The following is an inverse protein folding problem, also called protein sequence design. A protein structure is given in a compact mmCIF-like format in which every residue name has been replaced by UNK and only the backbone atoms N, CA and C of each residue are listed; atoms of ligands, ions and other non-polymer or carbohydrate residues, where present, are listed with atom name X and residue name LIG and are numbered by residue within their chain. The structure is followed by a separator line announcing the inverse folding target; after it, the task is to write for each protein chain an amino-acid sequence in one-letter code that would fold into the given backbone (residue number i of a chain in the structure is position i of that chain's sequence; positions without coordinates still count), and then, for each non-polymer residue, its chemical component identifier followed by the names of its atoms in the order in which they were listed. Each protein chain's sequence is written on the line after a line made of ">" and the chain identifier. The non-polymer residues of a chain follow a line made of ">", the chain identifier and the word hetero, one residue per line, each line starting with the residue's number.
data_IF_970440385386
#
_entry.id   IF_970440385386
#
_cell.length_a   1.000
_cell.length_b   1.000
_cell.length_c   1.000
_cell.angle_alpha   90.00
_cell.angle_beta   90.00
_cell.angle_gamma   90.00
#
_symmetry.space_group_name_H-M   'P 1'
#
loop_
_entity.id
_entity.type
_entity.pdbx_description
1 polymer ?
#
# COMPACT_ATOMS: atom_id res chain seq x y z
N UNK A 1 -32.37 -6.23 5.32
CA UNK A 1 -33.72 -5.24 3.74
C UNK A 1 -32.75 -4.85 3.09
N UNK A 2 -32.16 -4.84 2.30
CA UNK A 2 -31.98 -3.76 1.36
C UNK A 2 -32.68 -2.77 0.97
N UNK A 3 -32.84 -1.38 1.36
CA UNK A 3 -33.53 -0.31 0.61
C UNK A 3 -33.25 -0.24 -0.78
N UNK A 4 -34.36 -0.55 -1.63
CA UNK A 4 -34.29 -0.30 -3.27
C UNK A 4 -34.17 0.92 -3.52
N UNK A 5 -33.03 1.60 -3.84
CA UNK A 5 -32.56 2.47 -4.15
C UNK A 5 -33.48 2.74 -5.40
N UNK A 6 -34.48 3.61 -5.43
CA UNK A 6 -35.19 3.73 -6.90
C UNK A 6 -33.88 4.29 -7.73
N UNK A 7 -34.08 3.57 -8.36
CA UNK A 7 -32.96 3.34 -9.85
C UNK A 7 -33.63 4.63 -10.62
N UNK A 8 -32.78 6.02 -10.64
CA UNK A 8 -32.96 7.18 -11.39
C UNK A 8 -33.46 6.63 -12.91
N UNK A 9 -33.92 6.93 -13.69
CA UNK A 9 -34.30 6.75 -15.27
C UNK A 9 -32.93 7.34 -15.90
N UNK A 10 -32.41 6.45 -16.13
CA UNK A 10 -30.97 6.12 -17.09
C UNK A 10 -31.38 6.96 -18.03
N UNK A 11 -30.59 7.98 -18.46
CA UNK A 11 -30.54 8.72 -20.06
C UNK A 11 -30.30 7.11 -21.07
N UNK A 12 -31.07 7.49 -22.20
CA UNK A 12 -31.33 7.01 -22.99
C UNK A 12 -30.11 7.04 -23.97
N UNK A 13 -29.26 6.25 -24.47
CA UNK A 13 -27.81 6.17 -25.28
C UNK A 13 -28.42 6.58 -26.91
N UNK A 14 -27.33 7.22 -27.42
CA UNK A 14 -27.79 7.26 -29.14
C UNK A 14 -27.61 6.02 -30.03
N UNK A 15 -26.52 4.84 -29.42
CA UNK A 15 -25.60 4.01 -30.08
C UNK A 15 -25.60 2.78 -29.24
N UNK A 16 -25.43 1.91 -29.66
CA UNK A 16 -25.00 0.37 -29.06
C UNK A 16 -23.50 1.04 -28.38
N UNK A 17 -23.24 0.93 -27.37
CA UNK A 17 -21.80 0.20 -27.25
C UNK A 17 -21.01 -0.61 -27.02
N UNK A 18 -21.39 -1.41 -28.10
CA UNK A 18 -21.01 -2.33 -28.67
C UNK A 18 -20.83 -2.33 -30.56
N UNK A 19 -21.63 -2.36 -31.13
CA UNK A 19 -21.63 -1.70 -32.76
C UNK A 19 -21.73 -0.71 -32.58
N UNK A 20 -21.60 -0.06 -32.11
CA UNK A 20 -21.82 1.84 -32.16
C UNK A 20 -22.75 1.93 -33.42
N UNK A 21 -23.96 1.27 -33.71
CA UNK A 21 -25.03 1.62 -34.26
C UNK A 21 -26.13 2.33 -33.63
N UNK A 22 -26.39 3.12 -34.17
CA UNK A 22 -27.38 4.11 -33.73
C UNK A 22 -28.94 3.80 -33.46
N UNK A 23 -29.18 3.13 -32.32
CA UNK A 23 -30.79 3.39 -32.14
C UNK A 23 -32.00 3.96 -32.96
N UNK A 24 -33.06 3.37 -33.17
CA UNK A 24 -34.31 3.75 -33.99
C UNK A 24 -35.24 3.16 -33.53
N UNK A 25 -36.65 3.80 -34.05
CA UNK A 25 -37.73 3.12 -33.65
C UNK A 25 -37.96 1.67 -34.42
N UNK A 26 -36.57 1.31 -35.22
CA UNK A 26 -36.16 -0.33 -35.96
C UNK A 26 -35.61 -0.83 -35.09
N UNK A 27 -34.44 -0.59 -34.32
CA UNK A 27 -33.53 -0.87 -33.67
C UNK A 27 -33.48 -0.59 -32.28
N UNK A 28 -34.36 -1.11 -31.55
CA UNK A 28 -34.30 -0.78 -30.24
C UNK A 28 -33.03 -1.21 -28.85
N UNK A 29 -33.08 -0.05 -28.19
CA UNK A 29 -32.23 -0.24 -27.04
C UNK A 29 -32.47 -1.26 -26.29
N UNK A 30 -31.24 -2.01 -25.98
CA UNK A 30 -31.62 -2.90 -24.48
C UNK A 30 -30.50 -3.04 -23.65
N UNK A 31 -30.79 -3.25 -22.55
CA UNK A 31 -29.56 -3.40 -21.36
C UNK A 31 -28.85 -4.67 -20.80
N UNK A 32 -27.88 -4.86 -21.52
CA UNK A 32 -27.16 -5.73 -20.53
C UNK A 32 -27.14 -6.03 -18.83
N UNK A 33 -27.99 -6.86 -18.50
CA UNK A 33 -28.28 -6.75 -16.95
C UNK A 33 -26.97 -7.38 -16.20
N UNK A 34 -25.68 -7.46 -16.64
CA UNK A 34 -24.58 -7.86 -16.02
C UNK A 34 -23.41 -6.27 -16.23
N UNK A 35 -23.33 -5.75 -17.05
CA UNK A 35 -22.08 -4.87 -17.18
C UNK A 35 -23.20 -3.35 -17.15
N UNK A 36 -23.91 -3.76 -17.33
CA UNK A 36 -25.47 -2.41 -17.59
C UNK A 36 -25.04 -1.45 -18.91
N UNK A 37 -24.81 -2.25 -19.80
CA UNK A 37 -24.52 -1.17 -20.95
C UNK A 37 -25.51 -1.33 -22.27
N UNK A 38 -25.94 -0.35 -22.95
CA UNK A 38 -26.87 -0.20 -23.61
C UNK A 38 -26.35 -1.06 -25.15
N UNK A 39 -27.43 -1.95 -25.50
CA UNK A 39 -26.92 -2.47 -26.83
C UNK A 39 -28.13 -2.85 -27.54
N UNK A 40 -27.95 -3.06 -28.13
CA UNK A 40 -28.41 -3.21 -29.85
C UNK A 40 -29.57 -5.34 -29.64
N UNK A 41 -30.01 -5.55 -30.05
CA UNK A 41 -30.60 -7.25 -30.17
C UNK A 41 -29.73 -8.20 -30.20
N UNK A 42 -28.93 -8.17 -31.38
CA UNK A 42 -27.64 -8.71 -32.05
C UNK A 42 -26.82 -9.09 -31.12
N UNK A 43 -26.01 -7.51 -30.70
CA UNK A 43 -24.76 -7.22 -29.40
C UNK A 43 -25.83 -8.18 -27.98
N UNK A 44 -26.92 -7.97 -27.82
CA UNK A 44 -27.40 -8.62 -26.43
C UNK A 44 -28.26 -10.30 -26.63
N UNK A 45 -28.36 -10.45 -27.56
CA UNK A 45 -28.76 -11.81 -28.03
C UNK A 45 -28.63 -12.78 -26.66
N UNK A 46 -27.72 -13.12 -26.01
CA UNK A 46 -27.28 -13.83 -25.67
C UNK A 46 -28.28 -13.83 -23.84
N UNK A 47 -28.58 -14.74 -23.34
CA UNK A 47 -28.85 -15.21 -21.80
C UNK A 47 -27.99 -16.02 -21.06
N UNK A 48 -27.48 -15.47 -20.02
CA UNK A 48 -27.11 -15.94 -18.84
C UNK A 48 -27.96 -15.47 -17.28
N UNK A 49 -27.15 -16.66 -16.25
CA UNK A 49 -27.43 -16.48 -14.96
C UNK A 49 -26.39 -15.23 -14.34
N UNK A 50 -26.80 -13.98 -14.18
CA UNK A 50 -26.11 -13.18 -13.39
C UNK A 50 -26.33 -12.85 -12.02
N UNK A 51 -24.78 -13.58 -11.70
CA UNK A 51 -24.35 -13.26 -9.97
C UNK A 51 -25.06 -11.68 -9.56
N UNK A 52 -25.51 -11.96 -8.31
CA UNK A 52 -25.57 -10.48 -7.91
C UNK A 52 -26.86 -9.58 -8.43
N UNK A 53 -27.82 -10.84 -9.49
CA UNK A 53 -28.95 -9.68 -9.89
C UNK A 53 -30.28 -11.26 -9.91
N UNK A 54 -30.11 -12.51 -9.92
CA UNK A 54 -31.18 -13.42 -9.59
C UNK A 54 -30.19 -14.68 -10.08
N UNK A 55 -30.05 -15.85 -9.46
CA UNK A 55 -29.53 -16.93 -9.29
C UNK A 55 -30.44 -17.69 -10.24
N UNK A 56 -31.70 -17.69 -10.16
CA UNK A 56 -33.03 -18.70 -10.29
C UNK A 56 -33.17 -18.33 -12.56
N UNK A 57 -33.44 -17.34 -12.55
CA UNK A 57 -33.84 -16.80 -14.01
C UNK A 57 -32.82 -16.36 -14.51
N UNK A 58 -32.19 -16.85 -16.13
CA UNK A 58 -31.40 -16.32 -17.27
C UNK A 58 -32.11 -14.90 -17.71
N UNK A 59 -31.04 -13.90 -17.30
CA UNK A 59 -30.82 -12.96 -18.21
C UNK A 59 -30.12 -11.95 -19.40
N UNK A 60 -30.64 -11.26 -20.04
CA UNK A 60 -30.27 -10.83 -21.18
C UNK A 60 -28.55 -10.13 -21.16
N UNK A 61 -27.78 -10.97 -21.14
CA UNK A 61 -26.38 -9.90 -21.29
C UNK A 61 -25.52 -9.92 -23.22
N UNK A 62 -24.72 -9.41 -22.87
CA UNK A 62 -24.40 -8.52 -24.14
C UNK A 62 -22.78 -9.88 -24.30
N UNK A 63 -22.65 -9.93 -25.03
CA UNK A 63 -21.94 -10.49 -26.23
C UNK A 63 -20.47 -10.78 -25.41
N UNK A 64 -19.73 -9.76 -25.10
CA UNK A 64 -18.76 -9.40 -24.17
C UNK A 64 -18.67 -9.58 -23.07
N UNK A 65 -19.69 -9.64 -21.99
CA UNK A 65 -20.05 -10.06 -20.79
C UNK A 65 -19.92 -11.54 -20.72
N UNK A 66 -20.87 -12.28 -21.75
CA UNK A 66 -21.11 -13.65 -22.41
C UNK A 66 -19.61 -14.05 -22.21
N UNK A 67 -18.51 -13.94 -23.31
CA UNK A 67 -17.15 -13.86 -23.52
C UNK A 67 -16.51 -14.08 -22.46
N UNK A 68 -16.65 -12.69 -21.50
CA UNK A 68 -16.10 -12.83 -20.29
C UNK A 68 -16.31 -13.49 -18.80
N UNK A 69 -17.76 -14.14 -19.11
CA UNK A 69 -17.94 -15.03 -17.94
C UNK A 69 -17.75 -16.89 -18.59
N UNK A 70 -17.41 -16.89 -19.99
CA UNK A 70 -16.98 -18.37 -20.12
C UNK A 70 -15.27 -17.90 -20.17
N UNK A 71 -14.89 -17.22 -20.06
CA UNK A 71 -13.29 -16.99 -19.96
C UNK A 71 -13.09 -17.35 -18.07
N UNK A 72 -13.66 -16.71 -17.17
CA UNK A 72 -13.88 -17.10 -16.05
C UNK A 72 -13.73 -18.75 -15.29
N UNK A 73 -15.00 -18.89 -15.94
CA UNK A 73 -14.97 -19.94 -15.89
C UNK A 73 -13.79 -21.43 -16.77
N UNK A 74 -13.70 -20.71 -17.48
CA UNK A 74 -12.06 -21.31 -18.12
C UNK A 74 -11.23 -21.41 -17.65
N UNK A 75 -10.67 -20.03 -17.00
CA UNK A 75 -9.74 -20.03 -16.11
C UNK A 75 -9.80 -20.81 -14.67
N UNK A 76 -11.14 -20.54 -14.12
CA UNK A 76 -11.60 -21.94 -13.24
C UNK A 76 -10.92 -23.36 -13.20
N UNK A 77 -11.33 -23.69 -14.51
CA UNK A 77 -11.23 -24.92 -15.19
C UNK A 77 -9.90 -25.34 -14.94
N UNK A 78 -9.23 -24.56 -15.90
CA UNK A 78 -8.01 -24.82 -16.66
C UNK A 78 -7.12 -24.81 -15.31
N UNK A 79 -7.13 -23.62 -14.31
CA UNK A 79 -5.79 -23.52 -13.83
C UNK A 79 -6.44 -24.20 -12.21
N UNK A 80 -7.35 -24.53 -12.39
CA UNK A 80 -8.15 -25.97 -10.92
C UNK A 80 -7.97 -24.85 -9.79
N UNK A 81 -8.99 -23.50 -9.83
CA UNK A 81 -8.91 -22.64 -9.06
C UNK A 81 -9.57 -23.34 -7.70
N UNK A 82 -9.18 -23.28 -6.84
CA UNK A 82 -10.59 -23.49 -5.26
C UNK A 82 -9.78 -22.24 -4.46
N UNK A 83 -11.10 -22.00 -3.52
CA UNK A 83 -10.59 -21.27 -2.46
C UNK A 83 -9.40 -22.27 -1.02
N UNK A 84 -8.65 -21.30 -0.66
CA UNK A 84 -7.71 -21.84 0.28
C UNK A 84 -7.19 -23.59 0.05
N UNK A 85 -7.04 -23.68 -1.52
CA UNK A 85 -5.89 -24.53 -2.18
C UNK A 85 -5.06 -24.29 -3.23
N UNK A 86 -3.90 -24.75 -3.88
CA UNK A 86 -2.90 -24.27 -4.12
C UNK A 86 -3.40 -24.87 -5.77
N UNK A 87 -3.52 -23.80 -6.69
CA UNK A 87 -3.60 -24.03 -8.11
C UNK A 87 -2.42 -24.01 -8.91
N UNK A 88 -2.75 -24.37 -10.51
CA UNK A 88 -1.61 -24.56 -10.56
C UNK A 88 -0.83 -23.17 -11.44
N UNK A 89 -1.39 -22.02 -10.97
CA UNK A 89 -1.07 -20.41 -10.56
C UNK A 89 -0.05 -20.69 -9.69
N UNK A 90 -0.05 -21.38 -8.77
CA UNK A 90 0.62 -21.16 -7.25
C UNK A 90 1.96 -22.04 -7.88
N UNK A 91 2.37 -23.20 -8.77
CA UNK A 91 3.21 -23.18 -8.94
C UNK A 91 4.04 -22.85 -10.06
N UNK A 92 3.67 -21.69 -10.76
CA UNK A 92 4.14 -20.69 -11.97
C UNK A 92 4.20 -19.18 -10.95
N UNK A 93 3.62 -19.13 -9.72
CA UNK A 93 3.85 -17.49 -9.24
C UNK A 93 5.44 -18.07 -7.90
N UNK A 94 5.35 -19.27 -7.62
CA UNK A 94 6.12 -19.79 -6.45
C UNK A 94 7.31 -19.78 -6.99
N UNK A 95 7.75 -20.46 -9.18
CA UNK A 95 9.20 -20.09 -9.69
C UNK A 95 9.40 -18.99 -9.70
N UNK A 96 8.45 -17.82 -9.73
CA UNK A 96 8.94 -16.80 -9.57
C UNK A 96 9.56 -15.92 -8.14
N UNK A 97 8.85 -16.61 -7.20
CA UNK A 97 9.11 -16.22 -5.69
C UNK A 97 10.27 -16.84 -5.10
N UNK A 98 10.42 -17.95 -5.39
CA UNK A 98 11.68 -18.84 -4.73
C UNK A 98 12.81 -18.63 -4.85
N UNK A 99 13.75 -18.21 -4.34
CA UNK A 99 14.99 -18.00 -4.44
C UNK A 99 15.97 -19.18 -3.73
N UNK A 100 15.36 -20.79 -4.09
CA UNK A 100 15.75 -22.17 -3.51
C UNK A 100 14.79 -22.24 -1.82
N UNK A 101 13.94 -22.01 -1.74
CA UNK A 101 13.34 -22.28 -0.51
C UNK A 101 12.02 -23.49 -1.01
N UNK A 102 12.38 -24.37 -0.47
CA UNK A 102 11.19 -25.80 -1.29
C UNK A 102 9.94 -25.82 -0.47
N UNK A 103 8.72 -25.60 -0.95
CA UNK A 103 7.20 -25.24 -0.77
C UNK A 103 6.87 -25.68 0.38
N UNK A 104 7.50 -26.98 1.09
CA UNK A 104 7.31 -27.59 2.07
C UNK A 104 8.05 -26.97 3.67
N UNK A 105 8.99 -25.92 2.95
CA UNK A 105 9.29 -25.70 4.41
C UNK A 105 8.74 -24.21 4.66
N UNK A 106 8.20 -23.63 3.56
CA UNK A 106 6.99 -22.65 3.79
C UNK A 106 6.19 -22.95 4.37
N UNK A 107 5.84 -24.20 4.31
CA UNK A 107 4.33 -24.65 4.96
C UNK A 107 4.63 -24.54 6.15
N UNK A 108 5.51 -25.53 6.88
CA UNK A 108 6.31 -25.97 8.23
C UNK A 108 6.41 -24.24 8.75
N UNK A 109 7.01 -24.04 8.01
CA UNK A 109 7.25 -22.29 8.74
C UNK A 109 6.22 -21.47 9.30
N UNK A 110 5.05 -21.57 8.09
CA UNK A 110 3.66 -21.05 8.28
C UNK A 110 3.15 -21.75 9.79
N UNK A 111 2.94 -22.60 9.72
CA UNK A 111 2.49 -23.86 10.92
C UNK A 111 3.19 -23.79 12.24
N UNK A 112 4.10 -22.95 12.47
CA UNK A 112 4.98 -23.08 13.31
C UNK A 112 4.44 -21.84 13.93
N UNK A 113 4.55 -20.91 12.91
CA UNK A 113 4.39 -19.37 13.24
C UNK A 113 2.93 -19.53 14.07
N UNK A 114 1.62 -19.99 13.12
CA UNK A 114 0.58 -20.31 13.40
C UNK A 114 -0.02 -20.66 15.29
N UNK A 115 1.41 -21.57 15.08
CA UNK A 115 0.82 -22.12 16.91
C UNK A 115 1.93 -21.40 17.78
N UNK A 116 2.59 -20.75 17.34
CA UNK A 116 3.35 -19.88 18.43
C UNK A 116 2.17 -18.06 18.59
N UNK A 117 1.51 -18.18 17.67
CA UNK A 117 1.01 -16.62 17.70
C UNK A 117 -0.52 -16.96 18.38
N UNK A 118 -1.26 -18.13 18.30
CA UNK A 118 -2.13 -18.55 19.41
C UNK A 118 -2.21 -18.42 20.75
N UNK A 119 -0.83 -17.87 21.55
CA UNK A 119 -0.68 -17.72 22.84
C UNK A 119 -0.13 -16.66 23.17
N UNK A 120 0.66 -16.18 22.01
CA UNK A 120 1.17 -14.98 21.91
C UNK A 120 0.97 -13.62 21.25
N UNK A 121 -0.15 -13.36 20.63
CA UNK A 121 -0.73 -12.67 20.32
C UNK A 121 -1.37 -11.66 21.28
N UNK A 122 -0.92 -9.89 20.95
CA UNK A 122 -2.05 -9.49 21.76
C UNK A 122 -3.62 -9.05 22.35
N UNK A 123 -4.38 -8.61 23.47
CA UNK A 123 -5.28 -8.52 23.06
C UNK A 123 -6.52 -7.36 22.22
N UNK A 124 -5.30 -6.28 21.80
CA UNK A 124 -5.34 -5.30 20.93
C UNK A 124 -6.07 -6.09 19.53
N UNK A 125 -4.55 -6.76 19.40
CA UNK A 125 -4.70 -7.33 17.84
C UNK A 125 -5.70 -8.58 17.43
N UNK A 126 -5.96 -9.23 18.85
CA UNK A 126 -7.46 -10.35 18.57
C UNK A 126 -8.23 -9.77 18.97
N UNK A 127 -8.68 -8.84 19.38
CA UNK A 127 -10.06 -7.74 18.82
C UNK A 127 -10.00 -7.33 17.17
N UNK A 128 -8.68 -6.60 16.83
CA UNK A 128 -9.08 -6.08 15.47
C UNK A 128 -9.05 -7.67 14.61
N UNK A 129 -8.66 -8.52 14.80
CA UNK A 129 -9.08 -9.45 13.62
C UNK A 129 -10.41 -10.35 13.58
N UNK A 130 -11.48 -9.56 14.75
CA UNK A 130 -12.44 -10.03 15.15
C UNK A 130 -13.56 -9.53 13.93
N UNK A 131 -12.83 -8.04 13.34
CA UNK A 131 -13.04 -7.00 12.44
C UNK A 131 -13.25 -7.86 11.09
N UNK A 132 -12.72 -8.58 10.91
CA UNK A 132 -12.42 -9.67 9.41
C UNK A 132 -13.59 -9.73 8.92
N UNK A 133 -14.86 -10.30 9.61
CA UNK A 133 -15.87 -10.66 8.53
C UNK A 133 -16.52 -9.18 8.19
N UNK A 134 -16.42 -8.37 9.06
CA UNK A 134 -17.85 -7.22 8.83
C UNK A 134 -16.45 -6.32 7.74
N UNK A 135 -15.22 -6.59 7.37
CA UNK A 135 -14.09 -5.74 6.10
C UNK A 135 -14.53 -6.54 5.16
N UNK A 136 -14.39 -7.82 5.13
CA UNK A 136 -15.04 -8.46 3.82
C UNK A 136 -15.98 -8.43 3.30
N UNK A 137 -16.90 -8.52 4.43
CA UNK A 137 -18.75 -7.99 4.04
C UNK A 137 -18.51 -6.96 3.16
N UNK A 138 -17.74 -5.44 3.54
CA UNK A 138 -17.50 -4.16 2.94
C UNK A 138 -17.32 -4.39 1.74
N UNK A 139 -15.77 -5.45 1.26
CA UNK A 139 -14.86 -5.43 0.23
C UNK A 139 -16.07 -6.37 -0.65
N UNK A 140 -16.94 -7.10 -0.35
CA UNK A 140 -17.53 -8.00 -1.02
C UNK A 140 -18.82 -6.84 -1.57
N UNK A 141 -18.91 -6.36 -0.94
CA UNK A 141 -20.50 -5.24 -1.54
C UNK A 141 -19.66 -4.40 -2.48
N UNK A 142 -18.44 -3.94 -2.63
CA UNK A 142 -17.81 -3.21 -3.44
C UNK A 142 -17.45 -3.92 -4.80
N UNK A 143 -17.41 -5.20 -4.66
CA UNK A 143 -17.02 -5.47 -5.85
C UNK A 143 -17.88 -5.63 -7.36
N UNK A 144 -16.94 -5.10 -8.01
CA UNK A 144 -17.69 -5.07 -9.90
C UNK A 144 -18.25 -6.05 -10.26
N UNK A 145 -18.81 -6.61 -11.13
CA UNK A 145 -19.67 -7.59 -11.91
C UNK A 145 -18.55 -8.49 -12.18
N UNK A 146 -17.29 -8.32 -12.71
CA UNK A 146 -16.44 -9.82 -12.96
C UNK A 146 -15.54 -10.25 -11.40
N UNK A 147 -15.74 -9.52 -10.41
CA UNK A 147 -14.61 -10.23 -9.26
C UNK A 147 -16.05 -10.75 -8.36
N UNK A 148 -17.44 -10.17 -8.60
CA UNK A 148 -18.63 -10.53 -8.07
C UNK A 148 -18.95 -12.51 -8.44
N UNK A 149 -18.66 -12.19 -9.73
CA UNK A 149 -18.79 -14.13 -10.61
C UNK A 149 -17.73 -14.64 -10.39
N UNK A 150 -16.22 -14.44 -10.20
CA UNK A 150 -15.77 -15.54 -9.56
C UNK A 150 -15.84 -15.78 -8.62
N UNK A 151 -15.39 -14.30 -7.57
CA UNK A 151 -15.89 -14.70 -6.18
C UNK A 151 -17.40 -16.21 -5.54
N UNK A 152 -18.27 -15.94 -6.82
CA UNK A 152 -19.73 -16.46 -6.12
C UNK A 152 -18.92 -18.34 -6.64
N UNK A 153 -18.47 -18.16 -7.90
CA UNK A 153 -17.88 -19.84 -8.46
C UNK A 153 -16.92 -20.16 -7.41
N UNK A 154 -16.23 -19.17 -6.73
CA UNK A 154 -14.95 -20.23 -5.77
C UNK A 154 -15.37 -20.21 -4.81
N UNK A 155 -16.37 -19.50 -4.07
CA UNK A 155 -16.84 -19.57 -2.41
C UNK A 155 -18.50 -19.57 -2.70
N UNK A 156 -19.24 -20.23 -3.20
CA UNK A 156 -20.98 -20.29 -3.00
C UNK A 156 -21.17 -21.86 -2.37
N UNK A 157 -19.82 -23.12 -2.50
CA UNK A 157 -19.55 -24.13 -1.62
C UNK A 157 -19.50 -24.43 -0.08
N UNK A 158 -18.70 -22.81 0.02
CA UNK A 158 -18.23 -22.60 1.44
C UNK A 158 -18.81 -22.84 2.48
N UNK A 159 -19.04 -23.03 3.82
CA UNK A 159 -19.98 -22.70 4.88
C UNK A 159 -20.06 -21.13 5.37
N UNK A 160 -20.69 -21.08 5.66
CA UNK A 160 -20.95 -19.41 6.21
C UNK A 160 -19.36 -19.02 7.04
N UNK A 161 -18.41 -17.95 7.03
CA UNK A 161 -17.11 -17.41 8.00
C UNK A 161 -16.22 -18.16 7.33
N UNK A 162 -16.46 -19.26 6.70
CA UNK A 162 -15.03 -20.34 6.86
C UNK A 162 -13.55 -19.12 5.60
N UNK A 163 -14.69 -18.16 4.66
CA UNK A 163 -13.32 -17.43 4.30
C UNK A 163 -12.61 -16.77 5.26
N UNK A 164 -13.14 -15.92 6.30
CA UNK A 164 -13.09 -15.26 7.18
C UNK A 164 -12.39 -15.59 8.11
N UNK A 165 -12.41 -16.68 8.32
CA UNK A 165 -11.84 -17.87 9.53
C UNK A 165 -9.74 -18.06 8.58
N UNK A 166 -10.26 -17.92 7.39
CA UNK A 166 -9.03 -18.63 6.56
C UNK A 166 -7.63 -17.20 6.10
N UNK A 167 -8.13 -16.23 6.47
CA UNK A 167 -7.65 -14.61 6.10
C UNK A 167 -7.32 -14.24 7.73
N UNK A 168 -8.37 -14.71 8.95
CA UNK A 168 -7.75 -14.73 10.12
C UNK A 168 -6.59 -14.81 10.72
N UNK A 169 -6.74 -16.56 9.98
CA UNK A 169 -5.29 -16.93 10.50
C UNK A 169 -4.14 -16.52 9.68
N UNK A 170 -4.12 -16.14 8.45
CA UNK A 170 -3.40 -16.00 7.94
C UNK A 170 -2.73 -14.58 8.00
N UNK A 171 -3.44 -13.46 8.55
CA UNK A 171 -3.19 -12.30 9.06
C UNK A 171 -2.57 -12.61 10.12
N UNK A 172 -3.20 -13.44 11.16
CA UNK A 172 -2.83 -13.55 12.51
C UNK A 172 -0.82 -13.97 12.78
N UNK A 173 -0.78 -14.70 11.81
CA UNK A 173 0.61 -15.30 11.64
C UNK A 173 1.24 -13.62 11.00
N UNK A 174 1.06 -13.12 10.20
CA UNK A 174 1.70 -11.69 9.58
C UNK A 174 1.85 -10.87 10.68
N UNK A 175 0.95 -10.20 11.15
CA UNK A 175 1.25 -9.06 12.42
C UNK A 175 1.95 -9.92 13.53
N UNK A 176 1.62 -11.16 14.05
CA UNK A 176 2.33 -11.87 14.96
C UNK A 176 4.40 -12.17 14.47
N UNK A 177 4.41 -12.04 12.90
CA UNK A 177 5.83 -11.87 13.06
C UNK A 177 6.44 -10.62 12.53
N UNK A 178 5.37 -9.82 12.43
CA UNK A 178 5.38 -8.41 12.14
C UNK A 178 5.13 -7.21 12.83
N UNK A 179 5.32 -6.95 13.64
CA UNK A 179 4.62 -6.44 15.24
C UNK A 179 4.31 -4.60 14.41
N UNK A 180 4.94 -4.41 13.67
CA UNK A 180 4.43 -2.96 12.85
C UNK A 180 2.99 -3.00 12.24
N UNK A 181 2.68 -4.23 11.30
CA UNK A 181 1.88 -3.92 10.68
C UNK A 181 0.11 -4.27 11.42
N UNK A 182 -0.67 -2.61 11.01
CA UNK A 182 -1.71 -2.42 11.42
C UNK A 182 -3.19 -3.62 9.95
N UNK A 183 -3.54 -4.05 10.82
CA UNK A 183 -4.50 -4.12 10.25
C UNK A 183 -5.50 -3.54 8.88
N UNK A 184 -5.61 -3.49 8.15
CA UNK A 184 -6.20 -2.85 7.45
C UNK A 184 -7.14 -3.54 6.09
N UNK A 185 -8.25 -2.93 5.38
CA UNK A 185 -8.87 -3.21 4.19
C UNK A 185 -8.49 -3.86 3.08
N UNK A 186 -7.12 -3.03 3.17
CA UNK A 186 -6.29 -3.15 1.70
C UNK A 186 -5.77 -4.74 2.09
N UNK A 187 -5.03 -5.12 3.02
CA UNK A 187 -4.18 -6.00 3.61
C UNK A 187 -5.44 -7.48 3.66
N UNK A 188 -6.65 -7.42 4.46
CA UNK A 188 -7.21 -8.13 4.15
C UNK A 188 -8.31 -8.69 2.58
N UNK A 189 -8.12 -7.51 1.78
CA UNK A 189 -8.72 -7.60 0.21
C UNK A 189 -7.73 -8.23 -0.40
N UNK A 190 -6.88 -8.18 -0.33
CA UNK A 190 -4.93 -9.05 -0.54
C UNK A 190 -5.51 -9.91 -0.12
N UNK A 191 -5.38 -10.35 1.03
CA UNK A 191 -5.28 -11.60 1.47
C UNK A 191 -6.57 -12.53 1.15
N UNK A 192 -6.98 -11.84 0.74
CA UNK A 192 -9.17 -12.94 0.33
C UNK A 192 -8.88 -13.22 -1.06
N UNK A 193 -8.24 -12.15 -2.11
CA UNK A 193 -7.61 -12.47 -3.60
C UNK A 193 -7.19 -13.82 -3.48
N UNK A 194 -6.10 -13.85 -3.16
CA UNK A 194 -4.48 -14.41 -3.27
C UNK A 194 -5.18 -16.04 -2.71
N UNK A 195 -6.23 -16.16 -1.69
CA UNK A 195 -6.66 -17.12 -1.04
C UNK A 195 -7.62 -18.04 -2.05
N UNK A 196 -8.17 -17.42 -3.21
CA UNK A 196 -8.40 -17.74 -5.03
C UNK A 196 -7.40 -18.65 -5.50
N UNK A 197 -6.16 -18.71 -5.14
CA UNK A 197 -5.48 -18.90 -5.77
C UNK A 197 -4.33 -20.35 -5.20
N UNK A 198 -4.11 -20.15 -3.73
CA UNK A 198 -3.26 -20.31 -2.45
C UNK A 198 -3.70 -20.86 -2.02
N UNK A 199 -3.03 -21.69 -0.95
CA UNK A 199 -3.34 -22.40 0.78
C UNK A 199 -3.06 -21.26 1.28
N UNK A 200 -3.81 -21.28 2.66
CA UNK A 200 -3.09 -20.36 3.82
C UNK A 200 -1.43 -20.04 3.68
N UNK A 201 -0.52 -21.03 3.93
CA UNK A 201 0.38 -20.95 3.88
C UNK A 201 1.10 -20.18 3.10
N UNK A 202 1.14 -20.83 1.52
CA UNK A 202 1.39 -19.74 0.40
C UNK A 202 0.74 -18.55 0.50
N UNK A 203 -0.10 -18.26 0.75
CA UNK A 203 -0.76 -16.67 0.87
C UNK A 203 0.14 -15.97 1.76
N UNK A 204 -0.02 -16.82 3.32
CA UNK A 204 1.16 -15.69 4.02
C UNK A 204 2.87 -15.73 3.33
N UNK A 205 3.52 -16.46 2.95
CA UNK A 205 4.48 -16.29 1.81
C UNK A 205 4.23 -15.04 0.74
N UNK A 206 2.92 -15.47 0.08
CA UNK A 206 3.27 -14.57 -1.20
C UNK A 206 2.85 -13.01 -0.42
N UNK A 207 1.79 -12.83 0.78
CA UNK A 207 1.85 -11.83 0.80
C UNK A 207 3.39 -10.94 1.26
N UNK A 208 4.45 -11.58 2.40
CA UNK A 208 5.74 -10.93 2.38
C UNK A 208 6.47 -10.75 1.22
N UNK A 209 6.28 -11.57 0.15
CA UNK A 209 6.77 -11.48 -1.00
C UNK A 209 6.32 -9.83 -1.75
N UNK A 210 5.21 -9.66 -1.64
CA UNK A 210 4.38 -8.27 -2.34
C UNK A 210 4.79 -7.28 -1.14
N UNK A 211 4.98 -7.77 0.16
CA UNK A 211 5.62 -6.68 0.92
C UNK A 211 6.74 -5.90 0.64
N UNK A 212 8.14 -6.89 1.15
CA UNK A 212 9.44 -6.85 1.32
C UNK A 212 10.21 -7.09 -0.19
N UNK A 213 9.60 -7.78 -1.17
CA UNK A 213 10.54 -7.57 -2.43
C UNK A 213 9.96 -6.76 -3.69
N UNK A 214 8.43 -6.93 -3.77
CA UNK A 214 7.55 -5.59 -4.39
C UNK A 214 7.41 -4.78 -3.57
N UNK A 215 7.99 -4.08 -2.74
CA UNK A 215 7.99 -3.10 -2.08
C UNK A 215 6.74 -2.31 -1.65
N UNK A 216 5.42 -2.86 -1.84
CA UNK A 216 4.47 -2.71 -1.38
C UNK A 216 3.86 -2.53 0.67
N UNK A 217 4.73 -2.68 0.95
CA UNK A 217 5.33 -2.94 2.58
C UNK A 217 4.22 -1.16 3.14
N UNK A 218 4.62 -0.46 2.61
CA UNK A 218 4.23 1.06 2.45
C UNK A 218 2.75 1.26 2.80
N UNK A 219 2.14 0.95 1.70
CA UNK A 219 0.83 0.62 1.54
C UNK A 219 -0.05 -0.79 2.57
N UNK A 220 0.76 -1.87 2.65
CA UNK A 220 -0.24 -2.89 3.10
C UNK A 220 -0.04 -2.76 5.25
N UNK A 221 1.19 -2.08 5.66
CA UNK A 221 1.53 -1.85 7.05
C UNK A 221 1.11 -0.66 7.33
N UNK A 222 1.37 0.18 6.41
CA UNK A 222 1.26 2.00 7.45
C UNK A 222 -0.05 2.62 6.45
N UNK A 223 -0.32 1.75 5.70
CA UNK A 223 -1.27 2.45 4.83
C UNK A 223 -0.97 3.61 4.39
N UNK A 224 0.18 3.95 4.25
CA UNK A 224 0.68 5.32 3.16
C UNK A 224 0.18 5.95 1.68
N UNK A 225 -0.16 7.13 2.08
CA UNK A 225 -0.48 7.61 0.34
C UNK A 225 0.35 7.86 -0.80
N UNK A 226 0.02 7.28 -1.86
CA UNK A 226 1.03 8.36 -2.86
C UNK A 226 1.21 9.94 -2.30
N UNK A 227 2.25 10.02 -2.89
CA UNK A 227 3.08 11.30 -2.55
C UNK A 227 3.20 11.95 -3.88
N UNK A 228 3.08 13.28 -4.05
CA UNK A 228 3.59 14.30 -4.89
C UNK A 228 4.85 14.11 -6.04
N UNK A 229 5.47 13.81 -5.35
CA UNK A 229 6.33 13.56 -6.21
C UNK A 229 6.25 12.03 -7.11
N UNK A 230 5.81 10.72 -6.48
CA UNK A 230 5.43 10.08 -7.39
C UNK A 230 4.31 10.40 -8.29
N UNK A 231 3.05 11.05 -7.97
CA UNK A 231 2.45 11.70 -9.20
C UNK A 231 3.24 12.38 -10.27
N UNK A 232 4.25 13.09 -9.92
CA UNK A 232 5.25 13.81 -10.76
C UNK A 232 6.15 12.70 -11.56
N UNK A 233 6.23 11.41 -10.87
CA UNK A 233 7.21 10.34 -11.85
C UNK A 233 6.34 9.47 -12.90
N UNK A 234 5.05 9.28 -12.24
CA UNK A 234 4.05 8.65 -13.74
C UNK A 234 3.80 9.73 -14.25
N UNK A 235 3.76 10.94 -14.43
CA UNK A 235 4.02 12.06 -15.44
C UNK A 235 4.73 11.88 -16.22
N UNK A 236 6.12 11.60 -15.60
CA UNK A 236 7.20 11.60 -16.84
C UNK A 236 6.81 10.29 -17.26
N UNK A 237 6.56 9.56 -16.83
CA UNK A 237 6.73 7.58 -17.89
C UNK A 237 5.69 8.10 -18.67
N UNK A 238 4.52 8.76 -18.12
CA UNK A 238 3.36 8.81 -19.47
C UNK A 238 3.58 9.98 -20.45
N UNK A 239 4.54 11.05 -20.13
CA UNK A 239 4.78 12.07 -21.61
C UNK A 239 6.18 11.29 -22.51
N UNK A 240 6.81 10.08 -21.42
CA UNK A 240 8.05 9.50 -22.32
C UNK A 240 7.93 8.38 -23.15
N UNK A 241 6.89 7.39 -22.10
CA UNK A 241 6.46 6.24 -22.83
C UNK A 241 5.01 6.14 -23.75
N UNK A 242 4.03 6.91 -23.21
CA UNK A 242 2.95 6.69 -23.88
C UNK A 242 2.75 8.28 -24.74
N UNK A 243 3.36 8.73 -24.66
CA UNK A 243 3.28 10.37 -25.37
C UNK A 243 2.13 11.37 -25.08
N UNK A 244 1.98 11.31 -23.65
CA UNK A 244 0.69 12.21 -23.75
C UNK A 244 0.94 13.64 -24.37
N UNK A 245 0.17 14.26 -24.71
CA UNK A 245 0.66 15.70 -25.29
C UNK A 245 0.53 16.72 -23.69
N UNK A 246 1.75 17.56 -24.34
CA UNK A 246 1.74 18.76 -23.42
C UNK A 246 0.40 19.13 -22.85
N UNK A 247 -0.77 19.75 -23.84
CA UNK A 247 -1.76 19.99 -23.34
C UNK A 247 -2.46 19.40 -22.69
N UNK A 248 -2.20 17.59 -22.74
CA UNK A 248 -2.95 16.72 -21.52
C UNK A 248 -2.62 16.63 -20.20
N UNK A 249 -1.39 16.60 -20.24
CA UNK A 249 -0.73 16.72 -18.37
C UNK A 249 -1.34 16.90 -17.46
N UNK A 250 -2.33 18.33 -17.70
CA UNK A 250 -2.91 18.70 -16.73
C UNK A 250 -3.92 17.83 -16.29
N UNK A 251 -4.66 17.38 -17.12
CA UNK A 251 -6.14 16.14 -16.81
C UNK A 251 -5.40 15.09 -16.58
N UNK A 252 -3.99 14.65 -17.05
CA UNK A 252 -3.40 13.22 -16.78
C UNK A 252 -3.05 13.41 -15.02
N UNK A 253 -2.16 14.55 -14.44
CA UNK A 253 -2.28 14.74 -13.37
C UNK A 253 -3.55 14.73 -12.36
N UNK A 254 -4.52 15.02 -12.85
CA UNK A 254 -5.75 15.04 -12.52
C UNK A 254 -6.55 13.27 -11.75
N UNK A 255 -5.84 12.68 -12.96
CA UNK A 255 -6.45 11.32 -13.15
C UNK A 255 -5.64 10.78 -11.82
N UNK A 256 -4.22 10.80 -12.19
CA UNK A 256 -3.40 10.45 -10.89
C UNK A 256 -3.62 10.79 -9.81
N UNK A 257 -3.85 11.77 -9.13
CA UNK A 257 -4.47 12.61 -7.92
C UNK A 257 -5.37 11.77 -7.21
N UNK A 258 -6.22 11.39 -7.76
CA UNK A 258 -7.54 10.94 -7.78
C UNK A 258 -7.75 9.59 -7.73
N UNK A 259 -6.78 8.77 -8.40
CA UNK A 259 -6.64 6.84 -9.00
C UNK A 259 -5.79 6.58 -8.77
N UNK A 260 -4.32 7.18 -8.60
CA UNK A 260 -3.21 6.19 -8.52
C UNK A 260 -3.62 5.40 -7.60
N UNK A 261 -3.68 6.56 -5.99
CA UNK A 261 -3.62 5.46 -4.82
C UNK A 261 -4.09 4.20 -4.43
N UNK A 262 -5.17 4.55 -4.99
CA UNK A 262 -6.21 3.43 -5.01
C UNK A 262 -5.89 1.84 -5.74
N UNK A 263 -5.46 2.22 -6.94
CA UNK A 263 -4.60 1.22 -8.26
C UNK A 263 -3.54 0.47 -7.86
N UNK A 264 -2.76 1.49 -7.07
CA UNK A 264 -1.34 0.86 -6.23
C UNK A 264 -1.41 0.59 -5.35
N UNK A 265 -2.32 0.55 -4.27
CA UNK A 265 -2.53 -0.11 -2.88
C UNK A 265 -3.19 -1.25 -2.77
N UNK A 266 -4.18 -1.50 -3.77
CA UNK A 266 -4.76 -2.65 -3.67
C UNK A 266 -4.77 -3.34 -4.72
N UNK A 267 -3.67 -2.97 -6.10
CA UNK A 267 -3.07 -3.80 -6.86
C UNK A 267 -4.12 -4.19 -8.05
N UNK A 268 -4.81 -2.96 -8.20
CA UNK A 268 -6.23 -2.87 -9.37
C UNK A 268 -7.07 -3.84 -9.03
N UNK A 269 -7.37 -4.26 -7.86
CA UNK A 269 -8.15 -4.71 -7.31
C UNK A 269 -9.88 -3.98 -7.43
N UNK A 270 -10.90 -4.47 -8.25
CA UNK A 270 -12.08 -3.72 -8.48
C UNK A 270 -12.18 -3.00 -9.27
N UNK A 271 -10.75 -3.00 -9.82
CA UNK A 271 -10.67 -1.69 -11.04
C UNK A 271 -10.56 -2.35 -12.43
N UNK A 272 -10.10 -3.32 -12.53
CA UNK A 272 -10.02 -4.04 -13.76
C UNK A 272 -10.90 -5.57 -13.43
N UNK A 273 -11.21 -6.30 -14.65
CA UNK A 273 -11.64 -7.39 -14.57
C UNK A 273 -10.85 -8.71 -14.38
N UNK A 274 -11.52 -9.77 -13.78
CA UNK A 274 -10.49 -10.74 -13.53
C UNK A 274 -9.42 -11.61 -14.31
N UNK A 275 -9.62 -11.34 -15.60
CA UNK A 275 -8.51 -12.02 -16.33
C UNK A 275 -7.68 -10.84 -16.58
N UNK A 276 -7.61 -9.68 -16.77
CA UNK A 276 -6.69 -8.76 -16.02
C UNK A 276 -5.77 -8.47 -14.84
N UNK A 277 -6.61 -9.00 -13.64
CA UNK A 277 -6.28 -8.95 -12.54
C UNK A 277 -5.35 -9.81 -12.11
N UNK A 278 -5.36 -11.16 -12.88
CA UNK A 278 -4.62 -12.55 -12.63
C UNK A 278 -3.41 -11.95 -13.68
N UNK A 279 -3.41 -11.58 -14.76
CA UNK A 279 -2.19 -10.66 -15.75
C UNK A 279 -1.37 -10.08 -14.82
N UNK A 280 -1.98 -9.33 -14.08
CA UNK A 280 -1.41 -7.88 -13.46
C UNK A 280 -0.49 -8.63 -12.28
N UNK A 281 -1.08 -9.72 -11.74
CA UNK A 281 -0.04 -10.14 -10.60
C UNK A 281 0.62 -11.27 -10.84
N UNK A 282 0.48 -11.75 -12.19
CA UNK A 282 1.50 -12.57 -12.90
C UNK A 282 2.88 -12.14 -13.21
N UNK A 283 1.97 -10.93 -13.66
CA UNK A 283 3.86 -9.75 -13.96
C UNK A 283 4.19 -8.91 -13.15
N UNK A 284 3.16 -8.48 -11.94
CA UNK A 284 4.46 -8.15 -10.87
C UNK A 284 5.15 -8.93 -10.05
N UNK A 285 4.48 -10.41 -9.65
CA UNK A 285 5.47 -11.20 -9.14
C UNK A 285 7.04 -11.94 -10.25
N UNK A 286 6.27 -11.70 -11.44
CA UNK A 286 7.24 -12.25 -12.09
C UNK A 286 8.69 -11.06 -12.32
N UNK A 287 8.34 -10.24 -12.03
CA UNK A 287 9.67 -9.19 -12.16
C UNK A 287 9.49 -8.71 -10.86
N UNK A 288 9.50 -9.05 -10.22
CA UNK A 288 9.29 -8.60 -8.29
C UNK A 288 9.79 -6.79 -8.34
N UNK A 289 9.14 -6.46 -8.77
CA UNK A 289 9.49 -4.59 -8.67
C UNK A 289 7.83 -3.73 -8.36
N UNK A 290 8.02 -3.35 -7.93
CA UNK A 290 7.17 -2.08 -7.85
C UNK A 290 6.40 -0.95 -9.28
N UNK A 291 7.99 -1.08 -9.91
CA UNK A 291 7.62 -0.24 -11.43
C UNK A 291 6.89 -0.76 -11.85
N UNK A 292 6.63 -2.18 -12.26
CA UNK A 292 5.72 -2.50 -13.36
C UNK A 292 4.65 -2.55 -12.99
N UNK A 293 3.90 -2.31 -11.36
CA UNK A 293 2.68 -1.61 -11.41
C UNK A 293 2.17 -0.05 -11.48
N UNK A 294 3.66 0.87 -11.65
CA UNK A 294 3.13 2.58 -12.16
C UNK A 294 3.32 2.45 -13.22
N UNK A 295 3.57 1.53 -14.52
CA UNK A 295 3.72 1.69 -15.32
C UNK A 295 1.98 0.94 -16.19
N UNK A 296 1.64 -0.09 -15.24
CA UNK A 296 0.59 -0.52 -15.38
C UNK A 296 -0.92 0.45 -15.13
N UNK A 297 -0.43 1.66 -14.24
CA UNK A 297 -1.16 2.61 -13.46
C UNK A 297 -1.40 3.78 -15.16
N UNK A 298 0.16 3.97 -15.29
CA UNK A 298 0.04 4.89 -16.74
C UNK A 298 -0.19 4.35 -17.63
N UNK A 299 0.00 3.36 -17.77
CA UNK A 299 -1.15 3.09 -19.03
C UNK A 299 -2.44 2.60 -19.41
N UNK A 300 -2.87 2.87 -18.33
CA UNK A 300 -4.80 2.73 -17.99
C UNK A 300 -4.61 3.74 -18.15
N UNK A 301 -4.25 4.74 -17.17
CA UNK A 301 -4.41 6.30 -17.33
C UNK A 301 -4.76 6.84 -18.98
N UNK A 302 -3.64 6.27 -19.91
CA UNK A 302 -3.07 7.16 -21.01
C UNK A 302 -4.37 6.78 -21.66
N UNK A 303 -4.94 5.35 -21.67
CA UNK A 303 -5.69 4.64 -22.78
C UNK A 303 -7.00 5.37 -22.52
N UNK A 304 -7.57 5.60 -20.97
CA UNK A 304 -8.80 6.45 -20.97
C UNK A 304 -8.65 7.95 -20.87
N UNK A 305 -7.84 8.49 -21.23
CA UNK A 305 -7.34 9.90 -20.65
C UNK A 305 -8.33 10.68 -21.18
N UNK A 306 -9.08 9.76 -22.54
CA UNK A 306 -10.14 10.90 -23.25
C UNK A 306 -11.61 10.82 -22.66
N UNK A 307 -11.99 9.60 -22.72
CA UNK A 307 -12.79 9.26 -21.28
C UNK A 307 -13.19 10.32 -20.42
N UNK A 308 -11.85 10.64 -19.66
CA UNK A 308 -11.41 10.98 -18.52
C UNK A 308 -11.77 12.75 -18.11
N UNK A 309 -11.10 13.58 -20.00
CA UNK A 309 -11.59 14.92 -20.33
C UNK A 309 -12.92 15.03 -20.98
N UNK A 310 -13.76 14.01 -21.14
CA UNK A 310 -15.29 14.23 -21.66
C UNK A 310 -16.25 14.11 -20.23
N UNK A 311 -15.99 13.58 -19.25
CA UNK A 311 -16.74 12.63 -18.29
C UNK A 311 -16.24 13.45 -17.16
N UNK A 312 -14.91 13.97 -17.32
CA UNK A 312 -14.98 14.98 -16.04
C UNK A 312 -14.60 13.61 -14.81
N UNK A 313 -14.99 14.23 -13.63
CA UNK A 313 -14.57 14.00 -12.19
C UNK A 313 -15.50 12.66 -11.80
N UNK A 314 -16.38 12.26 -12.51
CA UNK A 314 -17.04 10.69 -12.42
C UNK A 314 -16.52 9.19 -12.24
N UNK A 315 -16.39 9.34 -11.26
CA UNK A 315 -15.14 8.04 -10.97
C UNK A 315 -16.20 7.06 -11.08
N UNK A 316 -17.62 6.55 -10.96
CA UNK A 316 -18.55 5.53 -11.37
C UNK A 316 -18.38 5.39 -12.94
N UNK A 317 -18.66 5.98 -13.27
CA UNK A 317 -18.33 6.07 -15.00
C UNK A 317 -16.61 5.67 -15.63
N UNK A 318 -16.05 6.68 -15.13
CA UNK A 318 -14.83 6.03 -15.43
C UNK A 318 -14.08 5.00 -15.12
N UNK A 319 -14.32 4.26 -13.88
CA UNK A 319 -13.93 2.63 -13.46
C UNK A 319 -14.81 2.08 -14.25
N UNK A 320 -16.29 2.02 -14.32
CA UNK A 320 -17.14 1.39 -15.69
C UNK A 320 -16.37 1.00 -17.07
N UNK A 321 -15.75 2.31 -17.16
CA UNK A 321 -14.69 2.12 -19.00
C UNK A 321 -13.57 1.94 -18.47
N UNK A 322 -12.80 1.61 -17.67
CA UNK A 322 -11.58 0.49 -17.20
C UNK A 322 -12.18 -1.31 -17.32
N UNK A 323 -13.24 -1.28 -16.45
CA UNK A 323 -13.14 -2.42 -16.10
C UNK A 323 -13.96 -3.19 -17.45
N UNK A 324 -14.43 -2.36 -18.26
CA UNK A 324 -15.91 -2.82 -19.29
C UNK A 324 -14.19 -2.75 -20.83
N UNK A 325 -13.22 -1.86 -21.00
CA UNK A 325 -12.80 -2.19 -22.08
C UNK A 325 -11.43 -2.49 -21.91
N UNK A 326 -11.11 -2.56 -20.54
CA UNK A 326 -9.35 -3.31 -20.63
C UNK A 326 -9.29 -4.70 -20.97
N UNK A 327 -8.78 -5.09 -21.46
CA UNK A 327 -8.33 -6.43 -21.60
C UNK A 327 -6.48 -7.14 -21.61
N UNK A 328 -6.50 -8.15 -20.95
CA UNK A 328 -5.09 -8.57 -21.01
C UNK A 328 -4.39 -8.39 -22.74
N UNK A 329 -4.72 -8.94 -23.52
CA UNK A 329 -4.09 -8.75 -24.52
C UNK A 329 -3.63 -7.68 -25.39
N UNK A 330 -4.32 -6.42 -24.51
CA UNK A 330 -3.94 -5.14 -24.84
C UNK A 330 -2.09 -4.57 -23.69
N UNK A 331 -2.85 -4.98 -22.31
CA UNK A 331 -2.02 -4.63 -21.01
C UNK A 331 -0.42 -5.38 -21.50
N UNK A 332 -0.43 -6.81 -22.25
CA UNK A 332 0.27 -7.75 -22.65
C UNK A 332 1.24 -7.02 -23.79
N UNK A 333 0.48 -6.26 -24.91
CA UNK A 333 1.32 -5.63 -25.87
C UNK A 333 2.42 -4.61 -25.74
N UNK A 334 1.11 -3.81 -25.19
CA UNK A 334 2.24 -2.53 -24.03
C UNK A 334 3.42 -3.16 -23.24
N UNK A 335 3.15 -3.91 -22.49
CA UNK A 335 4.02 -4.16 -21.82
C UNK A 335 5.80 -4.64 -22.21
N UNK A 336 5.13 -5.48 -23.38
CA UNK A 336 6.69 -6.48 -24.53
C UNK A 336 6.65 -5.23 -25.36
N UNK A 337 6.11 -3.94 -25.58
CA UNK A 337 6.81 -2.81 -26.53
C UNK A 337 7.86 -2.25 -25.38
N UNK A 338 7.56 -1.81 -24.46
CA UNK A 338 8.17 -1.31 -23.22
C UNK A 338 9.29 -2.43 -22.97
N UNK A 339 9.59 -3.61 -22.68
CA UNK A 339 10.78 -4.17 -22.35
C UNK A 339 11.62 -4.32 -23.53
N UNK A 340 11.27 -4.36 -25.06
CA UNK A 340 12.01 -4.05 -25.96
C UNK A 340 12.62 -2.37 -25.68
N UNK A 341 11.89 -1.43 -25.28
CA UNK A 341 12.68 -0.25 -25.34
C UNK A 341 14.00 -0.02 -24.65
N UNK A 342 13.50 -0.92 -22.83
CA UNK A 342 14.24 -1.09 -21.34
C UNK A 342 15.68 -1.83 -22.18
N UNK A 343 15.36 -3.08 -22.84
CA UNK A 343 16.49 -3.56 -23.37
C UNK A 343 17.74 -3.26 -24.17
N UNK A 344 16.79 -1.80 -25.19
CA UNK A 344 17.42 -0.89 -25.73
C UNK A 344 18.34 0.63 -24.71
N UNK A 345 17.57 0.82 -23.93
CA UNK A 345 17.55 2.04 -23.52
C UNK A 345 18.20 1.56 -21.75
N UNK A 346 18.50 0.74 -21.21
CA UNK A 346 19.21 0.44 -19.96
C UNK A 346 20.93 0.64 -20.09
N UNK A 347 21.44 0.78 -21.46
CA UNK A 347 22.33 1.13 -21.71
C UNK A 347 22.69 3.06 -21.57
N UNK A 348 21.33 3.67 -21.61
CA UNK A 348 21.88 5.24 -20.98
C UNK A 348 21.12 5.83 -20.45
N UNK A 349 19.53 5.55 -20.16
CA UNK A 349 18.44 6.64 -19.46
C UNK A 349 18.36 6.01 -18.08
N UNK A 350 18.88 4.84 -17.37
CA UNK A 350 18.76 4.39 -16.11
C UNK A 350 20.00 4.85 -15.19
N UNK A 351 21.19 5.09 -15.57
CA UNK A 351 22.13 5.45 -14.82
C UNK A 351 21.98 7.59 -14.77
N UNK A 352 21.36 7.95 -15.70
CA UNK A 352 20.46 9.11 -15.14
C UNK A 352 19.52 9.62 -14.27
N UNK A 353 18.46 8.78 -14.14
CA UNK A 353 17.48 8.55 -13.43
C UNK A 353 17.59 8.30 -12.52
N UNK A 354 18.44 6.83 -12.16
CA UNK A 354 18.79 6.69 -11.06
C UNK A 354 19.47 7.82 -9.52
N UNK A 355 21.01 8.09 -11.23
CA UNK A 355 21.24 9.50 -10.09
C UNK A 355 20.68 10.34 -9.67
N UNK A 356 19.55 10.79 -10.51
CA UNK A 356 18.97 11.84 -9.97
C UNK A 356 17.87 11.28 -8.91
N UNK A 357 17.12 10.74 -8.43
CA UNK A 357 16.69 10.21 -7.57
C UNK A 357 17.11 9.89 -6.85
N UNK A 358 18.49 9.20 -6.79
CA UNK A 358 19.52 8.97 -5.92
C UNK A 358 19.90 10.14 -5.35
N UNK A 359 20.62 11.64 -6.26
CA UNK A 359 21.08 12.69 -5.70
C UNK A 359 19.81 13.26 -4.89
N UNK A 360 18.72 13.22 -5.10
CA UNK A 360 17.39 14.28 -4.57
C UNK A 360 17.01 13.23 -3.26
N UNK A 361 17.25 11.61 -3.33
CA UNK A 361 17.09 11.20 -2.11
C UNK A 361 18.71 10.95 -1.13
N UNK A 362 19.60 11.24 -2.01
CA UNK A 362 20.56 11.27 -0.53
C UNK A 362 21.16 12.89 -0.31
N UNK A 363 20.51 13.92 -1.25
CA UNK A 363 20.52 15.10 -0.37
C UNK A 363 19.31 15.26 0.48
N UNK A 364 18.26 14.65 0.82
CA UNK A 364 17.50 14.33 1.96
C UNK A 364 18.37 13.74 3.09
N UNK A 365 18.82 12.27 2.80
CA UNK A 365 19.34 11.96 3.52
C UNK A 365 20.61 12.74 4.11
N UNK A 366 21.71 13.10 3.65
CA UNK A 366 22.53 14.02 3.79
C UNK A 366 22.10 15.18 4.95
N UNK A 367 20.93 16.11 4.39
CA UNK A 367 20.31 16.95 5.05
C UNK A 367 19.56 16.67 6.73
N UNK A 368 18.79 15.12 6.74
CA UNK A 368 18.39 14.62 7.80
C UNK A 368 19.78 13.69 8.75
N UNK A 369 21.14 13.39 8.03
CA UNK A 369 22.35 13.33 8.87
C UNK A 369 23.21 15.14 9.34
N UNK A 370 22.78 15.74 8.55
CA UNK A 370 23.74 17.27 9.08
C UNK A 370 22.80 17.61 10.42
N UNK A 371 21.42 17.39 10.36
CA UNK A 371 20.51 17.41 11.17
C UNK A 371 20.36 16.55 12.06
N UNK A 372 20.97 15.59 12.28
CA UNK A 372 21.75 14.45 13.32
C UNK A 372 22.28 15.09 14.05
N UNK A 373 23.45 15.26 13.41
CA UNK A 373 25.05 15.86 13.82
C UNK A 373 25.31 16.85 14.80
N UNK A 374 24.39 17.71 13.83
CA UNK A 374 23.52 19.11 14.71
C UNK A 374 23.03 18.24 16.29
N UNK A 375 22.22 17.77 16.10
CA UNK A 375 21.73 17.63 17.37
C UNK A 375 22.48 16.55 18.35
N UNK A 376 23.16 15.71 17.39
CA UNK A 376 24.70 15.45 18.52
C UNK A 376 25.63 16.10 19.10
N UNK A 377 25.92 17.35 18.03
CA UNK A 377 27.26 18.48 18.55
C UNK A 377 26.35 18.86 19.78
N UNK A 378 24.91 19.32 19.96
CA UNK A 378 24.18 19.93 20.79
C UNK A 378 23.65 19.15 22.03
N UNK A 379 23.75 18.39 22.23
CA UNK A 379 23.64 17.16 23.67
C UNK A 379 25.18 17.17 24.01
N UNK A 380 26.12 16.75 23.25
CA UNK A 380 27.46 16.55 23.66
C UNK A 380 27.71 17.76 24.19
N UNK A 381 27.80 18.93 23.64
CA UNK A 381 28.29 20.33 24.04
C UNK A 381 27.94 20.97 25.25
N UNK A 382 26.27 20.96 24.96
CA UNK A 382 25.08 21.61 26.05
C UNK A 382 24.62 21.11 27.27
N UNK A 383 23.98 19.92 26.67
CA UNK A 383 23.72 18.82 27.88
C UNK A 383 24.68 18.16 28.68
N UNK A 384 25.68 17.99 28.36
CA UNK A 384 26.49 16.78 28.81
C UNK A 384 28.04 18.02 29.56
N UNK A 385 27.46 19.33 28.89
CA UNK A 385 28.84 20.66 29.39
C UNK A 385 30.03 19.80 28.81
N UNK A 386 30.82 19.34 27.87
CA UNK A 386 31.68 18.45 27.90
C UNK A 386 32.24 19.82 26.93
N UNK A 387 33.56 20.28 26.39
CA UNK A 387 34.59 21.44 25.73
C UNK A 387 34.39 20.38 24.67
N UNK A 388 34.54 21.63 23.27
CA UNK A 388 34.46 20.84 22.14
C UNK A 388 35.82 20.57 21.32
N UNK A 389 35.78 18.86 21.45
CA UNK A 389 36.95 18.40 20.98
C UNK A 389 36.88 18.35 19.41
N UNK A 390 38.67 17.83 18.87
CA UNK A 390 38.70 18.22 17.49
C UNK A 390 37.77 17.61 16.35
N UNK A 391 37.39 16.81 16.71
CA UNK A 391 35.44 16.07 16.38
C UNK A 391 34.93 16.89 15.79
N UNK A 392 34.32 17.70 17.27
CA UNK A 392 33.27 19.00 16.85
C UNK A 392 33.36 20.02 16.32
N UNK A 393 34.63 20.47 15.88
CA UNK A 393 35.37 21.54 15.47
C UNK A 393 35.12 21.38 14.06
N UNK A 394 35.66 20.06 13.45
CA UNK A 394 35.65 19.08 12.26
C UNK A 394 34.21 19.26 12.05
N UNK A 395 33.10 18.63 12.69
CA UNK A 395 31.96 18.91 12.26
C UNK A 395 30.97 20.22 12.43
N UNK A 396 31.49 21.14 12.67
CA UNK A 396 30.75 22.40 13.17
C UNK A 396 31.16 23.04 11.55
N UNK A 397 32.33 22.60 11.23
CA UNK A 397 32.93 23.22 9.92
C UNK A 397 32.42 22.68 8.93
N UNK A 398 31.99 21.38 8.92
CA UNK A 398 31.10 21.22 7.59
C UNK A 398 29.51 21.51 7.28
N UNK A 399 28.88 22.16 8.36
CA UNK A 399 27.82 22.67 8.38
C UNK A 399 27.92 24.44 7.94
N UNK A 400 26.88 24.29 7.34
CA UNK A 400 26.35 25.61 6.27
C UNK A 400 26.67 27.10 7.74
N UNK A 401 27.09 28.98 6.76
CA UNK A 401 27.61 29.42 7.74
C UNK A 401 26.03 29.66 8.86
N UNK A 402 24.72 29.65 8.53
CA UNK A 402 23.88 30.22 8.89
C UNK A 402 23.88 29.13 10.29
N UNK A 403 23.86 27.53 10.09
CA UNK A 403 24.11 26.63 10.96
C UNK A 403 25.41 26.99 11.80
N UNK A 404 26.89 27.27 11.85
CA UNK A 404 27.38 27.32 11.95
C UNK A 404 27.57 28.80 13.25
N UNK A 405 26.95 29.84 12.90
CA UNK A 405 26.27 31.10 13.33
C UNK A 405 25.77 30.58 14.77
N UNK A 406 24.22 30.15 14.44
CA UNK A 406 23.96 29.06 15.95
C UNK A 406 24.01 28.92 16.85
N UNK A 407 25.28 27.24 16.69
CA UNK A 407 25.77 26.82 17.07
C UNK A 407 26.88 28.03 17.78
N UNK A 408 27.53 28.62 17.19
CA UNK A 408 28.83 29.38 17.81
C UNK A 408 27.49 30.10 19.11
N UNK A 409 26.35 30.86 18.88
CA UNK A 409 25.87 31.46 19.81
C UNK A 409 24.57 31.19 20.57
N UNK A 410 24.99 29.67 20.57
CA UNK A 410 24.15 28.66 21.77
C UNK A 410 25.28 27.95 22.60
N UNK A 411 26.74 27.85 22.03
CA UNK A 411 28.05 27.82 23.13
C UNK A 411 28.39 28.99 23.65
N UNK A 412 28.12 30.19 23.44
CA UNK A 412 28.77 31.96 23.64
C UNK A 412 27.22 31.53 25.22
N UNK A 413 26.05 31.50 25.02
CA UNK A 413 25.39 31.45 26.06
C UNK A 413 25.21 30.31 26.68
N UNK A 414 25.94 29.84 26.52
CA UNK A 414 26.29 28.46 27.58
C UNK A 414 27.59 28.97 28.49
N UNK A 415 28.22 29.21 27.92
CA UNK A 415 29.89 29.80 28.90
C UNK A 415 29.07 30.86 29.98
N UNK A 416 28.69 31.87 28.91
CA UNK A 416 28.02 33.20 30.44
C UNK A 416 27.19 32.24 31.14
N UNK A 417 26.04 31.48 31.30
CA UNK A 417 25.57 30.74 32.31
C UNK A 417 26.54 30.26 33.22
N UNK A 418 27.48 29.66 32.65
CA UNK A 418 28.78 28.56 33.51
C UNK A 418 29.21 29.90 34.77
N UNK A 419 29.55 30.95 33.98
CA UNK A 419 30.00 31.99 34.65
C UNK A 419 29.29 32.53 35.93
N UNK A 420 27.62 33.14 35.45
CA UNK A 420 26.87 33.15 36.32
C UNK A 420 26.66 32.07 37.26
N UNK A 421 26.75 30.68 37.03
CA UNK A 421 26.79 29.41 37.89
C UNK A 421 27.33 29.84 38.75
N UNK A 422 29.26 29.91 38.51
CA UNK A 422 30.25 29.82 39.20
C UNK A 422 30.28 31.02 39.91
N UNK A 423 29.79 32.15 39.93
CA UNK A 423 30.08 33.69 40.98
C UNK A 423 28.61 32.97 41.55
N UNK A 424 27.69 32.49 41.87
CA UNK A 424 26.84 32.07 42.32
C UNK A 424 27.33 30.76 43.36
N UNK A 425 28.37 29.81 43.30
CA UNK A 425 28.70 29.50 43.81
C UNK A 425 29.76 29.08 44.84
N UNK A 426 30.74 30.61 43.84
CA UNK A 426 31.43 31.23 44.89
C UNK A 426 30.73 32.23 45.80
N UNK A 427 29.76 32.98 45.59
CA UNK A 427 28.90 33.64 46.87
C UNK A 427 28.52 33.02 48.07
N UNK A 428 27.91 31.64 47.59
CA UNK A 428 27.38 30.51 48.49
C UNK A 428 28.46 29.78 49.10
N UNK A 429 29.82 29.63 48.83
CA UNK A 429 30.62 29.18 49.27
C UNK A 429 31.56 30.34 50.58
N UNK A 430 31.16 31.89 50.05
CA UNK A 430 31.75 32.82 50.79
C UNK A 430 30.73 33.23 52.25
N UNK A 431 29.54 32.94 52.16
CA UNK A 431 28.23 32.99 52.61
C UNK A 431 28.59 31.50 53.84
N UNK A 432 28.99 30.60 53.25
CA UNK A 432 29.59 28.94 54.36
C UNK A 432 30.60 29.36 55.22
N UNK A 433 31.46 29.82 54.48
CA UNK A 433 32.76 30.38 55.10
C UNK A 433 32.39 31.48 56.39
N UNK A 434 32.06 32.72 56.41
CA UNK A 434 31.47 33.61 56.98
C UNK A 434 30.88 32.85 57.73
N UNK A 435 29.75 31.65 57.70
CA UNK A 435 28.71 31.37 58.81
C UNK A 435 29.95 30.10 59.84
N UNK A 436 30.57 29.25 58.91
CA UNK A 436 31.38 28.42 59.62
C UNK A 436 32.40 29.05 60.81
N UNK A 437 32.93 30.39 60.85
CA UNK A 437 33.52 31.60 61.40
C UNK A 437 32.53 31.95 62.90
N UNK A 438 31.47 31.71 62.64
CA UNK A 438 30.62 31.75 64.09
C UNK A 438 30.01 30.46 64.70
N UNK A 439 30.98 30.18 65.63
CA UNK A 439 31.03 29.05 65.96
C UNK A 439 29.56 28.84 66.91
N UNK A 440 28.59 28.43 66.65
CA UNK A 440 27.43 27.63 67.68
C UNK A 440 27.55 25.72 66.99
N UNK A 441 28.03 25.53 68.07
CA UNK A 441 27.83 23.72 67.63
C UNK A 441 26.52 23.53 67.52
N UNK A 442 25.90 23.02 66.13
CA UNK A 442 24.90 22.20 66.15
C UNK A 442 25.32 21.55 65.64
N UNK A 443 24.52 20.07 66.57
CA UNK A 443 24.80 18.33 66.59
C UNK A 443 23.52 18.26 66.11
N UNK A 444 24.26 17.68 63.94
CA UNK A 444 23.74 16.72 63.84
C UNK A 444 23.24 15.05 64.24
N UNK A 445 22.23 15.09 64.55
CA UNK A 445 21.81 13.45 64.50
C UNK A 445 21.91 12.58 63.23
N UNK A 446 22.30 11.57 63.50
CA UNK A 446 22.93 10.76 61.97
C UNK A 446 21.55 9.99 62.02
N UNK A 447 20.38 9.83 62.50
CA UNK A 447 19.24 9.05 62.74
C UNK A 447 18.08 9.34 61.18
N UNK A 448 17.65 10.36 60.56
CA UNK A 448 16.87 10.72 59.89
C UNK A 448 17.56 10.05 58.08
N UNK A 449 19.15 9.94 57.59
CA UNK A 449 19.75 9.99 56.61
C UNK A 449 19.38 8.10 56.16
N UNK A 450 18.97 7.24 56.71
CA UNK A 450 19.14 5.87 56.46
C UNK A 450 17.80 5.40 56.09
N UNK A 451 16.82 5.80 56.15
CA UNK A 451 15.38 5.66 55.37
C UNK A 451 14.52 6.11 54.63
N UNK A 452 15.65 6.83 53.76
CA UNK A 452 14.93 7.58 51.84
C UNK A 452 15.70 6.28 51.35
N UNK A 453 16.73 5.54 51.09
CA UNK A 453 16.96 4.26 50.27
C UNK A 453 16.52 3.32 50.62
N UNK A 454 15.75 2.84 51.23
CA UNK A 454 14.81 1.67 51.74
C UNK A 454 13.53 1.56 50.82
N UNK A 455 13.03 3.15 50.63
CA UNK A 455 12.02 3.09 49.65
C UNK A 455 12.23 2.54 47.97
N UNK A 456 13.22 2.69 47.66
CA UNK A 456 13.74 2.65 46.45
C UNK A 456 14.03 0.87 45.64
N UNK A 457 14.18 0.22 46.63
CA UNK A 457 14.42 -1.60 46.41
C UNK A 457 13.10 -2.17 46.02
N UNK A 458 11.98 -1.55 46.90
CA UNK A 458 10.87 -2.45 46.70
C UNK A 458 9.70 -2.65 45.82
N UNK A 459 10.43 -1.71 44.69
CA UNK A 459 9.65 -1.80 42.97
C UNK A 459 10.34 -1.93 42.19
N UNK A 460 11.11 -3.06 42.58
CA UNK A 460 11.91 -3.91 41.48
C UNK A 460 11.83 -5.47 41.60
N UNK A 461 11.32 -6.51 42.84
CA UNK A 461 10.79 -7.58 42.61
C UNK A 461 9.24 -7.63 42.76
#
# INVERSE_FOLDING_TARGET
>A
MSTIKKTLPRLKQQRCEICQRNFSLLLKQHQCKRCNRAVCCDCGRFKAIIVDYDLKTQHRCCIICKDEQLNIQDIIAKEQLSFNKNSLITNQWLRYSLDNAREQDLINEYYMILSQSKNNLSTSVTEQLKSIPIILNQIRNQYNYSMKEFDYYLTKDLIDNMSAIFIQSVLQCLIYKNQNIQLNQNLVQITYFLLYFHSQPLVFHFINCFREEISLGRFLDQNDKVKDYEIDFLLEIAKKNYLIEPTDLLYFRKYLEKHVERMLSNIFFNIVNVQCLVFIYDHVLKFRDYFELEKIVTLIGSLYLNDFKQKGLDDEYFINQIIKNTKPSILKEYLSKEDRIRLNEKRQTYAKSEDIFLLQFQQRMDHQNETKQVLYLLDDCLLKRQPLNNHHKQLISQLNQKQQQIIIDLLKLNQNKQKEQEQDDNLLYQKIETHSNSSTQIKFDKSELVDQNKVLMEYLI
#
